data_IF_822983655966
#
_entry.id   IF_822983655966
#
_cell.length_a   1.000
_cell.length_b   1.000
_cell.length_c   1.000
_cell.angle_alpha   90.00
_cell.angle_beta   90.00
_cell.angle_gamma   90.00
#
_symmetry.space_group_name_H-M   'P 1'
#
loop_
_entity.id
_entity.type
_entity.pdbx_description
1 polymer ?
#
# COMPACT_ATOMS: atom_id res chain seq x y z
N UNK A 1 -5.67 -5.05 13.87
CA UNK A 1 -4.14 -4.44 13.50
C UNK A 1 -3.82 -3.07 14.27
N UNK A 2 -3.01 -2.45 14.46
CA UNK A 2 -2.85 -1.31 14.99
C UNK A 2 -1.62 -0.27 14.60
N UNK A 3 -1.54 1.06 14.48
CA UNK A 3 -1.00 1.98 13.53
C UNK A 3 -0.08 2.66 14.15
N UNK A 4 0.85 2.88 15.22
CA UNK A 4 1.05 4.08 15.74
C UNK A 4 0.73 5.38 15.48
N UNK A 5 0.15 6.07 16.52
CA UNK A 5 0.00 6.94 16.07
C UNK A 5 -1.07 7.70 14.84
N UNK A 6 -1.69 6.38 14.16
CA UNK A 6 -2.56 6.66 12.94
C UNK A 6 -4.02 5.55 13.82
N UNK A 7 -5.52 6.88 13.53
CA UNK A 7 -6.22 5.68 14.07
C UNK A 7 -7.15 6.07 12.48
N UNK A 8 -6.64 5.91 11.15
CA UNK A 8 -7.27 5.91 10.39
C UNK A 8 -7.01 5.39 9.27
N UNK A 9 -6.69 3.78 8.46
CA UNK A 9 -6.38 3.32 7.33
C UNK A 9 -7.22 2.49 6.90
N UNK A 10 -6.66 1.90 5.67
CA UNK A 10 -7.29 1.07 4.97
C UNK A 10 -5.95 0.16 3.81
N UNK A 11 -6.99 -1.18 3.89
CA UNK A 11 -5.70 -1.78 3.13
C UNK A 11 -6.12 -1.49 1.72
N UNK A 12 -4.98 -1.58 0.60
CA UNK A 12 -5.19 -1.79 -0.96
C UNK A 12 -6.65 -2.01 -1.58
N UNK A 13 -6.86 -1.69 -2.30
CA UNK A 13 -8.11 -1.93 -2.98
C UNK A 13 -7.81 -3.02 -4.03
N UNK A 14 -8.37 -4.13 -4.14
CA UNK A 14 -8.00 -5.33 -4.77
C UNK A 14 -7.82 -4.77 -6.52
N UNK A 15 -8.06 -4.15 -6.54
CA UNK A 15 -8.06 -3.63 -8.62
C UNK A 15 -6.62 -3.05 -8.14
N UNK A 16 -6.00 -2.52 -7.24
CA UNK A 16 -4.67 -2.21 -7.47
C UNK A 16 -3.62 -3.56 -7.78
N UNK A 17 -2.92 -3.00 -8.62
CA UNK A 17 -1.71 -3.55 -9.25
C UNK A 17 0.44 -3.06 -9.05
N UNK A 18 0.94 -3.33 -9.29
CA UNK A 18 2.26 -2.96 -9.52
C UNK A 18 3.31 -3.09 -10.86
N UNK A 19 4.48 -2.37 -10.62
CA UNK A 19 5.10 -2.32 -11.55
C UNK A 19 6.43 -2.85 -11.14
N UNK A 20 7.75 -3.77 -11.98
CA UNK A 20 8.83 -3.99 -11.23
C UNK A 20 9.51 -3.29 -11.96
N UNK A 21 10.51 -2.99 -11.52
CA UNK A 21 11.69 -2.56 -12.17
C UNK A 21 12.71 -3.76 -12.78
N UNK A 22 12.77 -3.86 -14.15
CA UNK A 22 13.75 -4.93 -14.59
C UNK A 22 14.93 -4.95 -13.77
N UNK A 23 15.67 -4.24 -13.70
CA UNK A 23 17.11 -4.07 -12.98
C UNK A 23 16.82 -3.16 -11.61
N UNK A 24 16.75 -4.12 -10.80
CA UNK A 24 16.54 -3.53 -9.48
C UNK A 24 18.02 -3.28 -8.36
N UNK A 25 18.19 -2.20 -8.07
CA UNK A 25 19.54 -1.43 -7.88
C UNK A 25 19.71 -2.08 -6.59
N UNK A 26 18.52 -2.30 -5.71
CA UNK A 26 18.53 -2.65 -4.34
C UNK A 26 17.82 -3.84 -4.26
N UNK A 27 18.50 -4.31 -2.84
CA UNK A 27 17.65 -6.03 -2.20
C UNK A 27 16.33 -5.67 -1.85
N UNK A 28 15.63 -4.40 -1.77
CA UNK A 28 14.83 -4.62 -1.09
C UNK A 28 13.48 -4.26 -2.42
N UNK A 29 13.12 -5.44 -2.46
CA UNK A 29 12.07 -4.80 -3.71
C UNK A 29 10.97 -3.93 -3.63
N UNK A 30 10.43 -3.88 -2.08
CA UNK A 30 9.84 -2.70 -2.17
C UNK A 30 10.13 -1.35 -2.42
N UNK A 31 10.62 -1.17 -2.37
CA UNK A 31 11.52 -0.16 -2.84
C UNK A 31 11.61 0.26 -4.66
N UNK A 32 11.48 -0.90 -5.14
CA UNK A 32 11.60 -1.20 -6.46
C UNK A 32 10.24 -1.04 -7.57
N UNK A 33 9.70 -1.19 -6.49
CA UNK A 33 8.53 -1.24 -6.89
C UNK A 33 7.09 -0.18 -7.10
N UNK A 34 6.40 0.09 -7.91
CA UNK A 34 5.93 1.65 -8.09
C UNK A 34 4.25 0.44 -8.39
N UNK A 35 3.30 1.48 -7.24
CA UNK A 35 2.22 0.63 -7.21
C UNK A 35 1.31 1.47 -8.47
N UNK A 36 0.26 1.02 -8.54
CA UNK A 36 -0.53 0.95 -9.87
C UNK A 36 -1.70 1.54 -9.45
N UNK A 37 -2.44 2.75 -9.20
CA UNK A 37 -3.60 2.70 -7.88
C UNK A 37 -4.40 3.41 -9.38
N UNK A 38 -5.33 2.86 -8.90
CA UNK A 38 -6.96 3.60 -9.88
C UNK A 38 -7.04 4.99 -9.79
N UNK A 39 -7.52 5.25 -10.74
CA UNK A 39 -7.82 6.81 -11.17
C UNK A 39 -8.65 7.55 -10.06
N UNK A 40 -9.38 6.87 -9.56
CA UNK A 40 -10.37 7.56 -8.71
C UNK A 40 -9.53 7.89 -7.55
N UNK A 41 -9.12 7.25 -7.05
CA UNK A 41 -7.59 7.27 -5.82
C UNK A 41 -6.79 8.32 -5.95
N UNK A 42 -6.63 9.02 -6.87
CA UNK A 42 -5.70 10.00 -7.28
C UNK A 42 -5.41 10.99 -6.53
N UNK A 43 -6.35 11.34 -5.67
CA UNK A 43 -6.44 12.12 -4.86
C UNK A 43 -5.59 11.91 -3.18
N UNK A 44 -5.29 10.53 -3.29
CA UNK A 44 -4.67 9.86 -2.16
C UNK A 44 -3.97 8.87 -2.50
N UNK A 45 -2.85 8.93 -3.27
CA UNK A 45 -1.62 8.45 -3.90
C UNK A 45 -0.51 8.82 -2.49
N UNK A 46 -0.82 10.12 -1.66
CA UNK A 46 -0.07 10.52 -0.84
C UNK A 46 0.27 9.90 0.25
N UNK A 47 -0.88 8.57 0.16
CA UNK A 47 -1.49 8.23 1.84
C UNK A 47 -1.10 6.68 1.24
N UNK A 48 -0.38 6.12 0.80
CA UNK A 48 -0.19 4.77 0.79
C UNK A 48 1.23 4.73 1.30
N UNK A 49 1.49 3.58 1.95
CA UNK A 49 2.72 3.20 2.89
C UNK A 49 2.89 2.27 3.28
N UNK A 50 4.31 1.98 2.95
CA UNK A 50 4.64 0.61 3.75
C UNK A 50 4.81 0.81 5.16
N UNK A 51 3.83 -0.39 5.80
CA UNK A 51 4.07 -0.43 7.61
C UNK A 51 4.61 -1.77 7.87
N UNK A 52 5.39 -1.67 9.15
CA UNK A 52 6.56 -2.76 8.97
C UNK A 52 6.07 -3.03 10.81
N UNK A 53 5.60 -4.31 11.37
CA UNK A 53 5.41 -4.20 12.65
C UNK A 53 6.75 -4.17 13.52
N UNK A 54 6.48 -3.83 14.63
CA UNK A 54 7.67 -3.23 15.67
C UNK A 54 7.68 -4.65 16.63
N UNK A 55 8.92 -4.70 16.67
CA UNK A 55 9.54 -6.00 17.26
C UNK A 55 9.32 -6.05 18.89
N UNK A 56 8.68 -4.78 19.53
CA UNK A 56 8.66 -4.87 20.81
C UNK A 56 6.90 -5.52 21.37
N UNK A 57 6.34 -5.66 22.55
CA UNK A 57 5.51 -6.47 23.20
C UNK A 57 4.29 -5.43 22.49
N UNK A 58 4.28 -4.18 22.05
CA UNK A 58 3.25 -3.70 21.73
C UNK A 58 2.34 -4.49 20.31
N UNK A 59 2.87 -4.97 19.61
CA UNK A 59 2.78 -5.28 18.44
C UNK A 59 2.36 -4.94 17.18
N UNK A 60 2.39 -3.12 17.82
CA UNK A 60 1.94 -2.12 16.74
C UNK A 60 2.90 -1.96 15.25
N UNK A 61 2.43 -1.66 14.60
CA UNK A 61 3.04 -1.05 13.35
C UNK A 61 3.52 0.14 12.92
N UNK A 62 4.13 0.70 12.73
CA UNK A 62 4.83 1.90 11.79
C UNK A 62 5.14 2.43 11.02
N UNK A 63 4.24 3.25 10.10
CA UNK A 63 4.87 3.80 8.81
C UNK A 63 6.06 4.03 8.89
N UNK A 64 6.88 3.17 7.85
CA UNK A 64 8.17 3.34 7.45
C UNK A 64 8.50 4.71 6.02
N UNK A 65 8.21 3.96 4.94
CA UNK A 65 7.93 5.22 3.77
C UNK A 65 6.94 5.37 3.02
N UNK A 66 6.44 6.09 2.57
CA UNK A 66 5.00 6.32 1.23
C UNK A 66 6.19 5.08 0.05
N UNK A 67 5.06 4.25 -0.90
CA UNK A 67 5.50 3.98 -2.01
C UNK A 67 5.64 4.89 -3.08
N UNK A 68 6.37 4.31 -3.88
CA UNK A 68 6.14 5.32 -5.47
C UNK A 68 5.11 4.54 -5.64
N UNK A 69 4.03 5.72 -6.32
CA UNK A 69 2.94 4.79 -7.25
C UNK A 69 2.68 6.07 -7.90
N UNK A 70 2.22 5.08 -9.22
CA UNK A 70 1.30 5.73 -10.27
C UNK A 70 0.08 6.09 -10.38
N UNK A 71 -0.76 6.16 -11.64
CA UNK A 71 -1.90 6.06 -11.77
C UNK A 71 -2.48 4.59 -12.92
N UNK A 72 -3.10 4.38 -13.09
CA UNK A 72 -3.49 3.65 -14.09
C UNK A 72 -3.67 4.04 -15.34
N UNK A 73 -4.15 5.06 -15.63
CA UNK A 73 -4.16 6.43 -17.02
C UNK A 73 -2.25 6.26 -17.09
N UNK A 74 -1.40 6.71 -16.27
CA UNK A 74 0.13 7.15 -16.39
C UNK A 74 0.27 5.78 -17.28
N UNK A 75 1.73 6.28 -18.05
CA UNK A 75 2.38 5.13 -18.74
C UNK A 75 3.30 4.65 -18.12
N UNK A 76 3.49 3.27 -18.36
CA UNK A 76 4.43 2.66 -17.98
C UNK A 76 5.83 2.92 -18.17
N UNK A 77 6.16 3.59 -17.13
CA UNK A 77 7.97 3.78 -17.39
C UNK A 77 8.88 3.07 -17.88
N UNK A 78 9.97 3.61 -18.58
CA UNK A 78 11.02 2.46 -19.07
C UNK A 78 11.65 1.68 -17.97
N UNK A 79 11.70 0.56 -18.32
CA UNK A 79 12.50 -0.31 -17.55
C UNK A 79 12.12 -1.02 -16.43
N UNK A 80 10.65 -0.73 -16.86
CA UNK A 80 9.78 -1.60 -15.67
C UNK A 80 8.81 -2.29 -16.70
N UNK A 81 8.49 -3.88 -15.87
CA UNK A 81 7.48 -5.05 -16.49
C UNK A 81 6.47 -4.75 -15.39
N UNK A 82 5.26 -5.08 -15.97
CA UNK A 82 3.53 -5.48 -16.01
C UNK A 82 2.55 -4.68 -16.44
N UNK A 83 1.07 -4.06 -15.49
CA UNK A 83 1.28 -4.05 -14.01
C UNK A 83 0.88 -5.84 -14.23
N UNK A 84 1.29 -6.30 -13.03
CA UNK A 84 0.92 -7.20 -12.05
C UNK A 84 0.28 -7.37 -10.76
N UNK A 85 -1.00 -7.90 -10.44
CA UNK A 85 -1.57 -8.29 -9.79
C UNK A 85 -0.64 -8.25 -8.53
N UNK A 86 -1.03 -7.09 -7.09
CA UNK A 86 -0.72 -7.35 -5.88
C UNK A 86 -1.15 -8.41 -4.87
N UNK A 87 -2.70 -8.89 -5.39
CA UNK A 87 -2.78 -10.06 -5.13
C UNK A 87 -2.53 -11.48 -5.18
N UNK A 88 -1.95 -12.35 -4.47
CA UNK A 88 -2.48 -12.13 -2.84
C UNK A 88 -1.37 -11.78 -2.38
N UNK A 89 -0.24 -11.34 -3.02
CA UNK A 89 1.05 -11.18 -1.91
C UNK A 89 0.79 -10.10 -0.81
N UNK A 90 0.25 -8.91 -1.05
CA UNK A 90 0.18 -7.88 -0.05
C UNK A 90 -1.33 -8.30 0.72
N UNK A 91 -1.98 -9.20 0.45
CA UNK A 91 -2.85 -9.71 1.06
C UNK A 91 -3.80 -8.67 2.23
N UNK A 92 -5.18 -8.56 2.38
CA UNK A 92 -5.79 -7.51 3.70
C UNK A 92 -5.64 -7.98 4.20
N UNK A 93 -5.31 -7.62 5.64
CA UNK A 93 -4.73 -7.74 7.30
C UNK A 93 -6.13 -8.43 7.76
N UNK A 94 -7.64 -8.29 6.97
CA UNK A 94 -8.35 -8.41 7.61
C UNK A 94 -9.72 -9.46 7.45
N UNK A 95 -8.22 -10.18 5.56
CA UNK A 95 -8.86 -11.53 5.65
C UNK A 95 -7.66 -12.84 5.98
N UNK A 96 -6.52 -12.27 6.81
CA UNK A 96 -6.00 -13.92 7.08
C UNK A 96 -6.07 -13.53 8.62
N UNK A 97 -6.80 -14.33 9.53
CA UNK A 97 -7.24 -14.46 10.34
C UNK A 97 -5.78 -15.39 11.56
N UNK A 98 -4.90 -15.65 10.48
CA UNK A 98 -4.03 -16.22 10.81
C UNK A 98 -2.41 -16.29 10.83
N UNK A 99 -1.81 -15.31 10.47
CA UNK A 99 -0.67 -14.71 10.30
C UNK A 99 -0.36 -13.13 10.47
N UNK A 100 0.13 -13.12 11.47
CA UNK A 100 0.33 -11.10 11.34
C UNK A 100 1.69 -11.40 10.13
N UNK A 101 1.63 -10.47 9.08
CA UNK A 101 2.83 -10.34 8.56
C UNK A 101 3.64 -9.27 9.29
N UNK A 102 5.38 -9.32 9.17
CA UNK A 102 5.79 -8.24 9.64
C UNK A 102 5.78 -6.92 8.51
N UNK A 103 5.03 -7.05 7.05
CA UNK A 103 4.92 -6.06 6.55
C UNK A 103 3.86 -5.92 5.91
N UNK A 104 3.12 -4.76 5.58
CA UNK A 104 2.35 -4.51 4.91
C UNK A 104 2.29 -3.17 3.99
N UNK A 105 1.26 -3.09 3.05
CA UNK A 105 1.17 -1.62 2.32
C UNK A 105 -0.23 -1.33 2.67
N UNK A 106 -0.23 -0.06 3.03
CA UNK A 106 -1.91 0.38 3.72
C UNK A 106 -1.87 1.86 2.74
N UNK A 107 -3.07 2.29 2.79
CA UNK A 107 -3.88 3.93 3.13
C UNK A 107 -4.11 4.48 4.50
N UNK A 108 -2.94 5.60 4.86
CA UNK A 108 -2.79 6.11 6.67
C UNK A 108 -3.35 7.44 6.04
N UNK A 109 -4.42 7.65 7.08
CA UNK A 109 -4.87 9.12 6.97
C UNK A 109 -4.35 9.87 8.20
N UNK A 110 -4.84 11.06 8.23
CA UNK A 110 -4.54 11.94 9.05
C UNK A 110 -5.81 12.09 9.93
N UNK A 111 -7.05 12.10 9.33
CA UNK A 111 -8.27 12.68 9.44
C UNK A 111 -9.26 11.95 9.15
N UNK A 112 -10.52 11.48 9.56
CA UNK A 112 -11.10 11.15 9.80
C UNK A 112 -12.32 10.95 8.45
N UNK A 113 -12.20 12.62 7.72
CA UNK A 113 -13.12 13.02 6.37
C UNK A 113 -12.39 12.22 5.30
N UNK A 114 -11.01 12.69 5.22
CA UNK A 114 -10.23 12.01 3.68
C UNK A 114 -10.84 10.90 3.73
N UNK A 115 -10.05 10.03 4.97
CA UNK A 115 -10.54 8.26 5.36
C UNK A 115 -12.09 7.99 4.86
N UNK A 116 -12.80 8.56 5.04
CA UNK A 116 -14.49 8.28 4.69
C UNK A 116 -14.85 8.33 3.63
N UNK A 117 -14.23 9.81 2.96
CA UNK A 117 -13.81 9.54 1.12
C UNK A 117 -13.33 8.67 0.45
N UNK A 118 -12.35 8.12 0.93
CA UNK A 118 -11.66 6.88 0.27
C UNK A 118 -12.42 5.56 0.68
N UNK A 119 -12.71 5.54 1.51
CA UNK A 119 -13.86 4.16 1.54
C UNK A 119 -14.94 4.36 0.88
N UNK A 120 -15.75 5.36 0.79
CA UNK A 120 -16.77 5.79 -0.69
C UNK A 120 -16.44 5.27 -2.26
N UNK A 121 -14.72 6.13 -2.46
CA UNK A 121 -14.33 5.83 -3.76
C UNK A 121 -13.52 4.19 -3.67
N UNK A 122 -13.18 3.82 -2.64
CA UNK A 122 -12.29 2.49 -2.73
C UNK A 122 -13.82 1.18 -2.65
N UNK A 123 -14.61 1.24 -2.63
CA UNK A 123 -16.31 0.10 -2.76
C UNK A 123 -16.33 -0.73 -1.63
N UNK A 124 -15.77 0.10 -0.55
CA UNK A 124 -15.47 -0.70 0.70
C UNK A 124 -16.09 -0.32 2.33
#
# INVERSE_FOLDING_TARGET
MIIQDHNFFCDMTPDMQYLRNRDPVDSFIERNMIFVLPDRLRRFRKNLYHVRRNAGPSHAYSPLFRVNSQLRSDPVPAGYDGPFDVFPFYANAALTRTRHKDYYVLFIFRDKMSWTRFRDLSGA
#
